data_IF_938330121666
#
_entry.id   IF_938330121666
#
_cell.length_a   1.000
_cell.length_b   1.000
_cell.length_c   1.000
_cell.angle_alpha   90.00
_cell.angle_beta   90.00
_cell.angle_gamma   90.00
#
_symmetry.space_group_name_H-M   'P 1'
#
loop_
_entity.id
_entity.type
_entity.pdbx_description
1 polymer ?
#
# COMPACT_ATOMS: atom_id res chain seq x y z
N UNK A 1 -20.77 -32.37 -5.29
CA UNK A 1 -20.31 -31.94 -4.29
C UNK A 1 -19.32 -31.15 -4.55
N UNK A 2 -19.32 -30.04 -5.48
CA UNK A 2 -18.19 -29.32 -5.77
C UNK A 2 -17.96 -28.08 -5.06
N UNK A 3 -16.54 -27.98 -4.08
CA UNK A 3 -15.49 -27.28 -3.08
C UNK A 3 -15.71 -25.96 -4.59
N UNK A 4 -16.76 -24.65 -4.32
CA UNK A 4 -16.90 -23.19 -4.50
C UNK A 4 -15.62 -22.61 -4.62
N UNK A 5 -14.11 -22.24 -5.27
CA UNK A 5 -13.22 -21.55 -4.56
C UNK A 5 -13.85 -19.94 -4.50
N UNK A 6 -13.28 -19.65 -3.30
CA UNK A 6 -13.29 -18.37 -3.03
C UNK A 6 -12.47 -17.20 -3.69
N UNK A 7 -13.22 -16.38 -4.50
CA UNK A 7 -12.43 -15.32 -5.07
C UNK A 7 -11.36 -14.30 -3.96
N UNK A 8 -10.14 -15.05 -3.99
CA UNK A 8 -8.99 -14.04 -2.91
C UNK A 8 -8.82 -12.89 -3.95
N UNK A 9 -9.21 -11.37 -3.52
CA UNK A 9 -8.51 -10.40 -3.87
C UNK A 9 -9.69 -9.25 -4.10
N UNK A 10 -9.71 -8.64 -2.40
CA UNK A 10 -10.54 -7.64 -2.46
C UNK A 10 -9.79 -6.62 -2.55
N UNK A 11 -9.93 -5.58 -3.61
CA UNK A 11 -9.06 -3.89 -3.18
C UNK A 11 -9.75 -2.87 -2.87
N UNK A 12 -9.32 -2.12 -1.87
CA UNK A 12 -9.68 -0.36 -1.85
C UNK A 12 -9.01 0.36 -2.39
N UNK A 13 -10.01 1.53 -1.98
CA UNK A 13 -10.16 3.08 -2.45
C UNK A 13 -10.21 4.12 -1.75
N UNK A 14 -9.09 4.95 -1.64
CA UNK A 14 -8.74 5.91 -0.56
C UNK A 14 -9.45 7.39 -1.38
N UNK A 15 -10.24 8.08 -1.26
CA UNK A 15 -10.57 9.12 -2.28
C UNK A 15 -10.09 10.22 -1.20
N UNK A 16 -9.02 11.33 -1.61
CA UNK A 16 -8.93 11.99 -0.26
C UNK A 16 -9.52 13.96 -0.95
N UNK A 17 -10.82 14.02 -0.31
CA UNK A 17 -11.23 15.49 -0.13
C UNK A 17 -10.27 15.99 0.99
N UNK A 18 -9.24 17.42 0.60
CA UNK A 18 -9.33 18.41 1.46
C UNK A 18 -8.26 18.71 2.07
N UNK A 19 -7.85 19.74 1.80
CA UNK A 19 -6.56 20.76 2.29
C UNK A 19 -6.15 20.39 3.68
N UNK A 20 -4.75 20.48 3.47
CA UNK A 20 -3.67 21.67 4.41
C UNK A 20 -2.44 21.83 3.85
N UNK A 21 -1.54 22.78 3.95
CA UNK A 21 -0.43 23.12 3.52
C UNK A 21 0.33 23.29 4.28
N UNK A 22 1.68 21.90 3.89
CA UNK A 22 2.79 21.98 4.68
C UNK A 22 4.16 22.34 3.78
N UNK A 23 4.92 22.43 4.22
CA UNK A 23 6.16 23.19 3.66
C UNK A 23 6.91 21.83 3.48
N UNK A 24 7.71 21.24 2.30
CA UNK A 24 8.52 19.94 2.24
C UNK A 24 9.92 20.56 2.41
N UNK A 25 10.30 20.60 3.65
CA UNK A 25 12.07 20.50 3.84
C UNK A 25 12.40 19.97 5.10
N UNK A 26 13.31 19.05 4.94
CA UNK A 26 13.24 18.05 6.25
C UNK A 26 12.33 16.92 6.65
N UNK A 27 12.46 15.83 6.21
CA UNK A 27 12.69 14.32 6.78
C UNK A 27 13.99 13.77 6.98
N UNK A 28 14.29 13.48 7.88
CA UNK A 28 15.92 12.65 8.70
C UNK A 28 15.66 11.54 8.17
N UNK A 29 17.09 11.14 7.78
CA UNK A 29 17.68 10.21 7.18
C UNK A 29 17.32 8.77 8.80
N UNK A 30 16.59 8.07 8.63
CA UNK A 30 16.58 7.54 10.12
C UNK A 30 15.81 6.20 10.00
N UNK A 31 16.86 4.65 9.76
CA UNK A 31 16.19 3.48 8.84
C UNK A 31 15.97 3.25 7.37
N UNK A 32 16.87 3.49 6.69
CA UNK A 32 16.30 3.05 5.26
C UNK A 32 17.28 1.37 5.34
N UNK A 33 15.63 0.64 5.29
CA UNK A 33 15.41 -0.61 5.03
C UNK A 33 16.37 -0.84 3.49
N UNK A 34 17.14 -2.03 3.62
CA UNK A 34 18.08 -2.39 2.29
C UNK A 34 16.77 -3.61 1.89
N UNK A 35 17.65 -4.09 0.36
CA UNK A 35 16.88 -4.87 -0.56
C UNK A 35 17.00 -6.20 0.38
N UNK A 36 18.15 -6.82 0.85
CA UNK A 36 17.72 -7.81 1.61
C UNK A 36 17.32 -7.90 2.80
N UNK A 37 16.74 -6.81 3.81
CA UNK A 37 16.11 -6.73 4.42
C UNK A 37 14.72 -7.14 4.10
N UNK A 38 14.38 -6.18 2.99
CA UNK A 38 13.19 -6.18 2.24
C UNK A 38 12.54 -7.72 1.69
N UNK A 39 13.51 -8.07 1.07
CA UNK A 39 13.00 -9.28 0.05
C UNK A 39 13.16 -10.39 1.32
N UNK A 40 13.72 -10.24 2.30
CA UNK A 40 13.50 -11.39 3.28
C UNK A 40 12.01 -11.20 4.25
N UNK A 41 11.53 -10.01 4.66
CA UNK A 41 10.10 -9.45 4.79
C UNK A 41 9.21 -10.25 3.86
N UNK A 42 9.21 -9.60 2.61
CA UNK A 42 8.42 -10.48 1.70
C UNK A 42 8.47 -11.65 1.74
N UNK A 43 9.36 -12.75 1.78
CA UNK A 43 9.48 -14.15 1.73
C UNK A 43 9.10 -14.68 2.79
N UNK A 44 9.67 -14.50 4.11
CA UNK A 44 9.16 -15.21 5.59
C UNK A 44 7.69 -14.79 5.73
N UNK A 45 6.73 -13.82 5.08
CA UNK A 45 5.30 -13.31 5.00
C UNK A 45 4.56 -13.59 4.03
N UNK A 46 4.75 -14.87 3.24
CA UNK A 46 4.81 -15.16 1.85
C UNK A 46 3.53 -13.88 1.35
N UNK A 47 4.73 -13.02 0.91
CA UNK A 47 4.31 -11.39 -0.10
C UNK A 47 4.69 -11.72 -1.36
N UNK A 48 4.06 -11.26 -2.08
CA UNK A 48 3.94 -10.94 -3.57
C UNK A 48 4.82 -10.63 -4.33
N UNK A 49 5.41 -11.17 -5.63
CA UNK A 49 6.85 -10.68 -6.11
C UNK A 49 6.72 -9.21 -6.49
N UNK A 50 5.11 -8.75 -6.42
CA UNK A 50 4.79 -7.74 -7.19
C UNK A 50 5.16 -6.79 -6.03
N UNK A 51 5.91 -7.14 -4.47
CA UNK A 51 5.83 -6.04 -3.66
C UNK A 51 7.68 -6.21 -3.23
N UNK A 52 7.73 -7.23 -3.80
CA UNK A 52 9.93 -7.44 -4.05
C UNK A 52 10.21 -6.14 -4.34
N UNK A 53 11.51 -6.12 -4.38
CA UNK A 53 12.38 -5.07 -4.30
C UNK A 53 12.90 -4.56 -5.88
N UNK A 54 12.81 -5.97 -6.49
CA UNK A 54 13.35 -6.41 -7.92
C UNK A 54 12.15 -5.45 -8.87
N UNK A 55 11.08 -5.73 -8.06
CA UNK A 55 9.62 -5.36 -8.85
C UNK A 55 10.00 -4.05 -9.11
N UNK A 56 9.89 -3.08 -8.02
CA UNK A 56 10.06 -1.76 -7.95
C UNK A 56 11.37 -0.84 -8.75
N UNK A 57 12.61 -1.94 -8.63
CA UNK A 57 13.50 -1.23 -9.39
C UNK A 57 13.34 -1.71 -11.57
N UNK A 58 12.33 -2.83 -11.43
CA UNK A 58 11.92 -2.89 -12.43
C UNK A 58 11.18 -1.69 -13.34
N UNK A 59 9.54 -1.26 -12.17
CA UNK A 59 9.07 -0.33 -12.10
C UNK A 59 9.66 0.89 -12.42
N UNK A 60 10.65 1.29 -11.90
CA UNK A 60 11.65 2.84 -12.06
C UNK A 60 12.39 2.62 -13.41
N UNK A 61 12.45 2.22 -14.34
CA UNK A 61 12.91 1.44 -15.42
C UNK A 61 12.32 1.75 -16.85
N UNK A 62 11.09 1.52 -16.08
CA UNK A 62 9.54 2.40 -16.69
C UNK A 62 9.52 3.77 -16.39
N UNK A 63 10.03 4.29 -15.64
CA UNK A 63 9.59 5.50 -15.25
C UNK A 63 9.23 5.74 -14.33
N UNK A 64 8.44 5.10 -13.43
CA UNK A 64 7.29 4.64 -12.44
C UNK A 64 7.97 5.41 -11.29
N UNK A 65 7.53 6.13 -10.48
CA UNK A 65 8.58 6.71 -9.17
C UNK A 65 7.68 5.21 -8.28
N UNK A 66 8.78 4.66 -6.72
CA UNK A 66 8.48 3.80 -5.89
C UNK A 66 8.75 4.53 -4.73
N UNK A 67 7.69 3.99 -3.93
CA UNK A 67 8.07 4.62 -2.46
C UNK A 67 7.43 3.29 -1.97
N UNK A 68 8.66 2.93 -0.98
CA UNK A 68 9.02 2.20 0.01
C UNK A 68 8.77 2.41 1.53
N UNK A 69 7.44 1.63 2.06
CA UNK A 69 7.02 1.89 3.70
C UNK A 69 7.29 0.55 4.28
N UNK A 70 7.59 0.80 5.07
CA UNK A 70 7.98 -0.29 6.58
C UNK A 70 7.77 0.58 7.50
N UNK A 71 7.39 -0.84 8.59
CA UNK A 71 7.13 -0.91 10.02
C UNK A 71 6.97 -1.88 11.23
N UNK A 72 7.00 -1.80 12.13
CA UNK A 72 6.90 -3.21 12.89
C UNK A 72 5.83 -4.40 12.26
N UNK A 73 5.81 -5.17 11.91
CA UNK A 73 5.32 -6.17 11.40
C UNK A 73 4.67 -6.25 9.80
N UNK A 74 5.06 -4.69 9.01
CA UNK A 74 4.29 -4.52 8.04
C UNK A 74 5.29 -3.62 7.25
N UNK A 75 5.21 -4.15 5.80
CA UNK A 75 5.89 -3.27 4.59
C UNK A 75 4.84 -3.48 3.39
N UNK A 76 5.14 -2.09 2.90
CA UNK A 76 4.55 -1.92 1.52
C UNK A 76 5.07 -0.88 0.07
N UNK A 77 5.22 -1.65 -1.16
CA UNK A 77 5.62 -0.72 -2.09
C UNK A 77 4.53 -0.01 -2.98
N UNK A 78 4.81 1.14 -3.18
CA UNK A 78 3.66 1.71 -4.09
C UNK A 78 3.92 2.14 -5.24
N UNK A 79 3.49 1.97 -6.56
CA UNK A 79 4.41 3.03 -7.77
C UNK A 79 3.11 3.95 -7.65
N UNK A 80 3.32 5.02 -8.15
CA UNK A 80 2.90 6.12 -8.43
C UNK A 80 2.22 5.94 -10.08
N UNK A 81 1.07 6.13 -10.33
CA UNK A 81 0.37 6.19 -11.48
C UNK A 81 -0.53 7.75 -11.86
N UNK A 82 0.12 8.29 -13.07
CA UNK A 82 -0.38 9.87 -13.73
C UNK A 82 -1.95 9.07 -14.05
N UNK A 83 -3.14 9.94 -13.48
CA UNK A 83 -4.52 9.54 -14.10
C UNK A 83 -4.35 10.32 -15.43
N UNK A 84 -4.98 9.12 -16.56
CA UNK A 84 -5.24 9.66 -17.73
C UNK A 84 -6.09 11.10 -17.82
N UNK A 85 -5.98 12.08 -18.76
CA UNK A 85 -6.58 13.54 -18.56
C UNK A 85 -6.30 14.48 -17.66
N UNK A 86 -5.79 14.14 -16.52
CA UNK A 86 -5.74 15.29 -15.58
C UNK A 86 -3.84 15.45 -14.83
N UNK A 87 -3.92 16.10 -14.59
CA UNK A 87 -1.76 16.35 -13.98
C UNK A 87 -1.98 16.16 -12.27
N UNK A 88 -2.51 14.63 -12.07
CA UNK A 88 -3.06 13.90 -10.74
C UNK A 88 -2.20 12.77 -10.90
N UNK A 89 -1.90 12.16 -9.80
CA UNK A 89 -1.92 10.72 -9.56
C UNK A 89 -2.51 10.26 -8.34
N UNK A 90 -2.25 8.94 -8.98
CA UNK A 90 -2.45 7.88 -7.18
C UNK A 90 -1.88 7.01 -7.26
N UNK A 91 -1.35 6.59 -5.99
CA UNK A 91 -0.65 5.48 -5.55
C UNK A 91 -1.16 3.91 -5.32
N UNK A 92 -0.29 3.24 -5.98
CA UNK A 92 -0.99 1.73 -6.04
C UNK A 92 -0.19 0.62 -4.87
N UNK A 93 -0.20 -0.21 -4.28
CA UNK A 93 0.31 -1.10 -3.99
C UNK A 93 -0.31 -2.82 -4.25
N UNK A 94 0.28 -3.03 -5.14
CA UNK A 94 0.14 -4.17 -5.95
C UNK A 94 0.25 -5.21 -5.00
N UNK A 95 -0.78 -6.11 -4.60
CA UNK A 95 -0.86 -7.21 -3.82
C UNK A 95 -0.09 -7.22 -2.13
N UNK A 96 0.10 -6.05 -1.88
CA UNK A 96 0.05 -5.20 -0.82
C UNK A 96 -0.92 -4.67 -0.23
N UNK A 97 -0.78 -3.89 0.78
CA UNK A 97 -0.14 -3.98 2.01
C UNK A 97 1.04 -5.61 2.38
N UNK A 98 1.78 -5.78 2.65
CA UNK A 98 2.42 -6.95 3.44
C UNK A 98 2.61 -6.97 4.89
N UNK A 99 1.59 -8.06 5.33
CA UNK A 99 1.51 -8.18 6.54
C UNK A 99 2.58 -9.55 7.49
N UNK A 100 2.77 -8.94 8.31
CA UNK A 100 3.57 -10.22 9.30
C UNK A 100 2.09 -11.43 9.15
N UNK A 101 3.13 -12.97 9.49
CA UNK A 101 1.60 -13.81 9.48
C UNK A 101 1.61 -13.94 11.01
N UNK A 102 2.04 -13.36 12.04
CA UNK A 102 2.36 -13.49 13.05
C UNK A 102 0.90 -12.44 13.88
N UNK A 103 0.64 -11.38 13.08
CA UNK A 103 -0.38 -10.68 13.08
C UNK A 103 -1.60 -10.78 12.27
N UNK A 104 -2.17 -12.32 12.33
CA UNK A 104 -3.33 -12.61 11.28
C UNK A 104 -4.23 -12.83 12.58
N UNK A 105 -5.34 -12.32 12.35
CA UNK A 105 -6.00 -11.81 11.38
C UNK A 105 -5.08 -10.15 11.52
N UNK A 106 -5.53 -9.59 10.47
CA UNK A 106 -4.57 -7.93 10.28
C UNK A 106 -5.57 -7.14 11.42
N UNK A 107 -4.36 -6.80 11.98
CA UNK A 107 -5.12 -5.76 13.42
C UNK A 107 -4.87 -3.82 12.18
N UNK A 108 -6.21 -3.62 12.44
CA UNK A 108 -6.35 -2.59 12.17
C UNK A 108 -5.90 -1.04 12.31
N UNK A 109 -4.77 -1.30 13.40
CA UNK A 109 -4.10 -0.09 13.45
C UNK A 109 -2.64 0.07 12.92
N UNK A 110 -2.20 -1.01 11.86
CA UNK A 110 -1.39 -1.41 10.94
C UNK A 110 -1.51 -0.84 9.59
N UNK A 111 -3.24 -0.86 8.83
CA UNK A 111 -3.26 -0.12 7.79
C UNK A 111 -3.73 1.31 8.30
N UNK A 112 -3.83 1.55 9.57
CA UNK A 112 -4.24 3.25 10.08
C UNK A 112 -2.33 3.54 9.93
N UNK A 113 -1.57 3.45 10.54
CA UNK A 113 -0.19 3.58 10.49
C UNK A 113 0.29 3.51 9.12
N UNK A 114 -0.05 2.32 8.36
CA UNK A 114 0.27 2.96 6.81
C UNK A 114 -0.33 3.76 6.43
N UNK A 115 -1.85 4.44 6.30
CA UNK A 115 -2.23 5.64 6.04
C UNK A 115 -1.94 6.38 6.51
N UNK A 116 -1.63 6.97 7.76
CA UNK A 116 -0.54 7.74 8.60
C UNK A 116 0.30 8.08 7.44
N UNK A 117 0.99 7.16 7.27
CA UNK A 117 2.42 7.12 6.67
C UNK A 117 2.46 7.43 4.64
N UNK A 118 1.97 7.19 4.37
CA UNK A 118 1.34 7.71 3.07
C UNK A 118 1.14 9.54 3.14
N UNK A 119 -0.11 9.54 4.28
CA UNK A 119 -0.38 10.75 4.37
C UNK A 119 0.47 12.04 4.56
N UNK A 120 1.66 11.44 5.21
CA UNK A 120 2.53 12.57 5.64
C UNK A 120 3.88 12.68 4.59
N UNK A 121 3.58 11.57 3.53
CA UNK A 121 4.62 11.65 2.43
C UNK A 121 3.95 11.99 1.02
N UNK A 122 2.56 11.63 1.00
CA UNK A 122 1.86 12.19 -0.25
C UNK A 122 1.76 13.38 -0.62
N UNK A 123 2.57 13.60 -1.98
CA UNK A 123 2.18 15.72 -2.19
C UNK A 123 0.87 15.83 -2.31
N UNK A 124 0.41 17.00 -2.62
CA UNK A 124 -1.10 17.42 -3.00
C UNK A 124 -1.60 17.24 -4.61
N UNK A 125 -0.55 16.61 -5.33
CA UNK A 125 -1.16 15.89 -6.36
C UNK A 125 -1.35 14.45 -6.79
N UNK A 126 -1.39 13.93 -5.33
CA UNK A 126 -1.87 12.39 -4.93
C UNK A 126 -2.96 12.59 -4.80
N UNK A 127 -3.98 11.96 -5.27
CA UNK A 127 -5.70 12.29 -5.15
C UNK A 127 -6.42 10.71 -4.25
N UNK A 128 -5.70 9.80 -4.13
CA UNK A 128 -5.85 8.62 -3.59
C UNK A 128 -4.94 7.52 -3.68
N UNK A 129 -4.95 6.62 -2.90
CA UNK A 129 -4.27 5.25 -3.13
C UNK A 129 -5.03 4.09 -3.08
N UNK A 130 -4.51 3.15 -3.81
CA UNK A 130 -4.99 1.80 -3.61
C UNK A 130 -4.52 0.74 -2.81
N UNK A 131 -4.58 -0.19 -2.42
CA UNK A 131 -4.32 -1.46 -1.76
C UNK A 131 -5.13 -2.57 -2.82
N UNK A 132 -3.86 -3.35 -2.68
CA UNK A 132 -4.75 -5.00 -3.20
C UNK A 132 -4.39 -5.72 -2.83
N UNK A 133 -4.60 -6.46 -1.27
CA UNK A 133 -4.13 -6.92 -0.33
C UNK A 133 -4.90 -8.64 -0.94
N UNK A 134 -3.76 -9.82 -0.88
CA UNK A 134 -4.71 -10.85 -0.85
C UNK A 134 -4.77 -11.46 0.83
N UNK A 135 -4.78 -10.94 1.84
CA UNK A 135 -5.41 -11.16 2.66
C UNK A 135 -7.03 -10.66 2.85
N UNK A 136 -7.76 -11.60 3.80
CA UNK A 136 -8.99 -11.41 3.83
C UNK A 136 -8.68 -10.14 4.93
N UNK A 137 -9.97 -9.30 4.62
CA UNK A 137 -9.97 -8.42 5.96
C UNK A 137 -11.27 -8.76 7.05
N UNK A 138 -10.72 -9.24 8.20
CA UNK A 138 -11.66 -9.52 9.37
C UNK A 138 -12.72 -8.49 9.99
N UNK A 139 -12.47 -7.29 9.29
CA UNK A 139 -13.49 -6.13 9.39
C UNK A 139 -13.99 -5.25 8.07
N UNK A 140 -14.63 -5.28 7.12
CA UNK A 140 -15.04 -4.47 6.28
C UNK A 140 -15.42 -2.90 7.04
N UNK A 141 -15.98 -3.26 7.89
CA UNK A 141 -16.21 -1.60 8.68
C UNK A 141 -15.68 -1.24 9.08
N UNK A 142 -14.43 -1.74 9.84
CA UNK A 142 -13.16 -0.91 9.90
C UNK A 142 -12.08 -0.12 9.27
N UNK A 143 -12.35 -0.61 8.01
CA UNK A 143 -11.49 0.07 6.51
C UNK A 143 -12.31 1.12 6.38
N UNK A 144 -14.08 0.98 6.47
CA UNK A 144 -15.10 1.57 5.77
C UNK A 144 -14.32 3.40 7.01
N UNK A 145 -14.39 2.95 8.40
CA UNK A 145 -14.44 4.23 9.10
C UNK A 145 -13.08 4.66 9.34
N UNK A 146 -12.02 3.76 8.39
CA UNK A 146 -10.65 4.85 8.14
C UNK A 146 -10.88 5.22 7.04
N UNK A 147 -11.69 5.64 6.30
CA UNK A 147 -12.06 6.43 5.08
C UNK A 147 -11.66 5.34 3.61
N UNK A 148 -11.31 4.09 3.58
CA UNK A 148 -11.43 3.32 2.49
C UNK A 148 -13.12 3.01 1.99
N UNK A 149 -13.13 2.98 0.90
CA UNK A 149 -14.17 2.66 0.00
C UNK A 149 -13.69 1.19 -0.82
N UNK A 150 -14.99 0.31 -0.75
CA UNK A 150 -14.22 -0.74 -1.97
C UNK A 150 -14.89 -0.89 -3.46
N UNK A 151 -14.09 -1.20 -4.18
CA UNK A 151 -14.39 -1.08 -5.50
C UNK A 151 -14.74 -1.66 -6.39
N UNK A 152 -16.14 -1.34 -6.95
CA UNK A 152 -17.00 -2.45 -7.46
C UNK A 152 -16.81 -3.51 -8.18
N UNK A 153 -15.48 -3.79 -8.50
CA UNK A 153 -15.67 -5.00 -9.65
C UNK A 153 -14.15 -5.72 -9.68
N UNK A 154 -13.62 -5.91 -8.28
CA UNK A 154 -12.99 -6.82 -7.58
C UNK A 154 -13.76 -8.17 -6.42
#
# INVERSE_FOLDING_TARGET
METEATPSGVAFLFVFLGFLSYNFSNMKEENKINKEQWNQFVLANQGSFLQSWEWGEFQERVEKRIFRFSGEGWAAQFIENKLPGVNKFYWYAPKGPMIAISDWPIANSKIQKITEEIKKTAGKDVIFFRLGPEWDLSSRSSLVASGFSQLPYD
#
